data_IF_680444520734
#
_entry.id   IF_680444520734
#
_cell.length_a   1.000
_cell.length_b   1.000
_cell.length_c   1.000
_cell.angle_alpha   90.00
_cell.angle_beta   90.00
_cell.angle_gamma   90.00
#
_symmetry.space_group_name_H-M   'P 1'
#
loop_
_entity.id
_entity.type
_entity.pdbx_description
1 polymer ?
#
# COMPACT_ATOMS: atom_id res chain seq x y z
N UNK A 1 -8.48 -31.71 -12.51
CA UNK A 1 -10.02 -31.32 -12.53
C UNK A 1 -10.29 -29.88 -12.36
N UNK A 2 -10.30 -30.23 -10.86
CA UNK A 2 -10.53 -28.64 -9.76
C UNK A 2 -9.76 -27.50 -9.98
N UNK A 3 -8.23 -27.41 -10.24
CA UNK A 3 -7.50 -26.97 -10.26
C UNK A 3 -7.39 -25.85 -11.71
N UNK A 4 -7.85 -26.77 -12.75
CA UNK A 4 -8.02 -26.50 -14.33
C UNK A 4 -8.83 -25.67 -14.06
N UNK A 5 -10.20 -25.67 -13.39
CA UNK A 5 -11.71 -24.75 -13.70
C UNK A 5 -10.90 -23.51 -12.84
N UNK A 6 -10.50 -23.74 -11.62
CA UNK A 6 -10.06 -22.91 -10.77
C UNK A 6 -9.01 -21.48 -11.70
N UNK A 7 -8.04 -22.05 -12.42
CA UNK A 7 -7.46 -21.18 -13.18
C UNK A 7 -8.10 -20.85 -14.63
N UNK A 8 -9.13 -21.30 -14.88
CA UNK A 8 -10.02 -20.85 -15.59
C UNK A 8 -10.77 -19.77 -15.17
N UNK A 9 -11.62 -19.92 -14.52
CA UNK A 9 -12.40 -18.85 -13.33
C UNK A 9 -11.51 -17.43 -13.38
N UNK A 10 -9.82 -17.79 -12.49
CA UNK A 10 -8.97 -16.41 -12.50
C UNK A 10 -8.93 -15.93 -13.95
N UNK A 11 -8.53 -16.61 -14.78
CA UNK A 11 -8.42 -15.99 -16.17
C UNK A 11 -9.50 -14.81 -16.58
N UNK A 12 -10.84 -15.87 -16.39
CA UNK A 12 -11.85 -14.73 -16.60
C UNK A 12 -12.09 -13.57 -15.71
N UNK A 13 -11.83 -13.41 -14.50
CA UNK A 13 -12.54 -12.12 -13.56
C UNK A 13 -10.51 -11.51 -13.94
N UNK A 14 -9.45 -11.82 -14.54
CA UNK A 14 -8.49 -10.93 -14.67
C UNK A 14 -8.86 -9.95 -16.27
N UNK A 15 -9.97 -10.77 -16.54
CA UNK A 15 -10.34 -10.02 -17.94
C UNK A 15 -11.34 -8.79 -17.53
N UNK A 16 -11.67 -8.44 -16.08
CA UNK A 16 -13.13 -8.08 -16.20
C UNK A 16 -12.60 -6.63 -15.50
N UNK A 17 -13.04 -5.46 -15.46
CA UNK A 17 -12.88 -3.92 -14.78
C UNK A 17 -13.49 -3.81 -13.75
N UNK A 18 -13.83 -4.61 -13.02
CA UNK A 18 -14.70 -3.96 -12.00
C UNK A 18 -13.83 -4.01 -10.54
N UNK A 19 -14.76 -3.14 -9.71
CA UNK A 19 -14.36 -3.09 -8.13
C UNK A 19 -14.54 -4.35 -7.22
N UNK A 20 -15.20 -5.26 -7.90
CA UNK A 20 -15.28 -6.37 -6.94
C UNK A 20 -14.13 -7.29 -7.46
N UNK A 21 -13.82 -7.06 -8.38
CA UNK A 21 -12.81 -7.69 -9.04
C UNK A 21 -11.36 -7.30 -8.53
N UNK A 22 -10.80 -6.28 -8.51
CA UNK A 22 -9.88 -5.70 -7.72
C UNK A 22 -10.08 -6.09 -6.51
N UNK A 23 -11.23 -5.70 -5.35
CA UNK A 23 -11.48 -6.66 -3.89
C UNK A 23 -10.87 -8.28 -4.05
N UNK A 24 -11.60 -8.89 -5.21
CA UNK A 24 -11.11 -10.35 -5.60
C UNK A 24 -9.49 -10.68 -5.17
N UNK A 25 -8.84 -9.45 -6.21
CA UNK A 25 -7.75 -9.87 -6.44
C UNK A 25 -6.71 -9.68 -5.31
N UNK A 26 -7.13 -8.20 -4.50
CA UNK A 26 -6.39 -7.61 -3.26
C UNK A 26 -6.36 -9.31 -2.55
N UNK A 27 -7.21 -10.17 -2.65
CA UNK A 27 -7.86 -10.86 -1.23
C UNK A 27 -7.33 -12.17 -2.19
N UNK A 28 -6.55 -12.34 -3.18
CA UNK A 28 -6.37 -13.98 -3.51
C UNK A 28 -5.12 -14.38 -3.15
N UNK A 29 -4.24 -13.87 -2.98
CA UNK A 29 -3.00 -14.43 -1.96
C UNK A 29 -3.04 -14.59 -0.47
N UNK A 30 -3.88 -13.57 0.63
CA UNK A 30 -4.55 -14.33 1.11
C UNK A 30 -5.33 -14.76 1.96
N UNK A 31 -6.20 -15.37 0.89
CA UNK A 31 -7.58 -16.78 0.36
C UNK A 31 -6.38 -18.10 0.20
N UNK A 32 -5.74 -17.58 -0.35
CA UNK A 32 -4.76 -19.08 -0.98
C UNK A 32 -3.74 -19.59 0.32
N UNK A 33 -2.85 -18.26 1.19
CA UNK A 33 -2.73 -18.91 2.01
C UNK A 33 -3.03 -19.16 3.70
N UNK A 34 -4.68 -18.92 3.55
CA UNK A 34 -5.82 -19.11 4.46
C UNK A 34 -5.98 -17.85 5.49
N UNK A 35 -6.39 -16.78 5.43
CA UNK A 35 -6.02 -15.98 5.97
C UNK A 35 -7.16 -14.66 5.12
N UNK A 36 -7.67 -14.84 4.52
CA UNK A 36 -8.73 -13.59 3.61
C UNK A 36 -8.93 -12.66 4.50
N UNK A 37 -8.67 -11.49 3.71
CA UNK A 37 -8.46 -9.73 4.58
C UNK A 37 -9.79 -9.75 5.05
N UNK A 38 -10.84 -9.79 4.11
CA UNK A 38 -12.53 -9.62 4.57
C UNK A 38 -13.16 -10.48 4.72
N UNK A 39 -12.78 -11.41 4.89
CA UNK A 39 -13.57 -12.74 6.35
C UNK A 39 -13.47 -12.28 7.29
N UNK A 40 -14.96 -12.52 8.38
CA UNK A 40 -14.32 -12.76 9.37
C UNK A 40 -14.06 -13.59 10.21
N UNK A 41 -14.07 -15.33 9.81
CA UNK A 41 -13.14 -15.79 9.83
C UNK A 41 -11.75 -15.83 10.00
N UNK A 42 -11.94 -15.88 11.45
CA UNK A 42 -10.35 -15.96 11.60
C UNK A 42 -9.62 -17.41 11.41
N UNK A 43 -8.27 -17.47 10.93
CA UNK A 43 -7.16 -18.44 10.73
C UNK A 43 -6.57 -18.22 11.91
N UNK A 44 -6.49 -19.35 12.94
CA UNK A 44 -5.78 -20.03 14.20
C UNK A 44 -4.55 -19.90 13.61
N UNK A 45 -4.74 -21.31 12.36
CA UNK A 45 -3.58 -22.21 12.07
C UNK A 45 -2.75 -21.02 11.59
N UNK A 46 -2.90 -20.48 10.74
CA UNK A 46 -1.85 -19.60 10.04
C UNK A 46 -1.33 -18.64 10.96
N UNK A 47 -1.51 -17.36 11.65
CA UNK A 47 -1.67 -16.52 12.63
C UNK A 47 -0.49 -17.21 13.85
N UNK A 48 -0.53 -18.46 14.04
CA UNK A 48 0.12 -19.54 14.92
C UNK A 48 1.85 -19.50 14.45
N UNK A 49 1.44 -20.33 12.92
CA UNK A 49 2.30 -20.84 12.60
C UNK A 49 3.27 -19.80 12.32
N UNK A 50 3.13 -18.74 11.45
CA UNK A 50 3.28 -17.50 11.06
C UNK A 50 3.79 -16.74 12.52
N UNK A 51 3.48 -16.57 13.30
CA UNK A 51 3.99 -15.88 14.74
C UNK A 51 5.28 -16.67 15.21
N UNK A 52 5.34 -17.55 15.40
CA UNK A 52 5.87 -19.09 15.99
C UNK A 52 7.39 -18.87 15.24
N UNK A 53 6.91 -18.85 13.82
CA UNK A 53 8.21 -19.24 13.03
C UNK A 53 8.64 -17.96 13.26
N UNK A 54 8.17 -16.61 13.18
CA UNK A 54 8.63 -15.32 13.03
C UNK A 54 9.83 -14.88 14.30
N UNK A 55 8.93 -15.27 15.73
CA UNK A 55 9.78 -15.23 16.70
C UNK A 55 10.57 -16.26 17.36
N UNK A 56 10.27 -17.52 16.22
CA UNK A 56 11.94 -18.57 16.22
C UNK A 56 13.07 -18.75 15.30
N UNK A 57 13.04 -17.47 14.34
CA UNK A 57 13.91 -17.31 13.35
C UNK A 57 14.75 -15.94 13.80
N UNK A 58 13.68 -14.97 13.91
CA UNK A 58 14.40 -13.86 14.22
C UNK A 58 14.72 -13.39 15.73
N UNK A 59 13.83 -13.75 16.36
CA UNK A 59 14.15 -13.56 17.84
C UNK A 59 15.46 -14.51 18.54
N UNK A 60 14.99 -15.60 17.96
CA UNK A 60 15.42 -16.40 18.65
C UNK A 60 17.09 -16.71 17.43
N UNK A 61 16.91 -16.97 16.87
CA UNK A 61 18.01 -16.94 16.04
C UNK A 61 18.86 -15.67 16.11
N UNK A 62 18.48 -14.56 15.92
CA UNK A 62 19.31 -13.18 15.96
C UNK A 62 19.73 -13.12 17.17
N UNK A 63 19.36 -13.23 18.79
CA UNK A 63 19.73 -12.98 20.10
C UNK A 63 20.83 -14.02 20.45
N UNK A 64 20.55 -15.66 19.93
CA UNK A 64 21.77 -16.52 19.95
C UNK A 64 22.83 -15.86 19.39
N UNK A 65 22.72 -15.69 17.67
CA UNK A 65 23.93 -14.70 16.92
C UNK A 65 24.60 -13.63 17.61
N UNK A 66 23.86 -13.25 18.10
CA UNK A 66 24.62 -11.89 18.89
C UNK A 66 24.89 -12.24 20.21
N UNK A 67 24.72 -13.19 20.90
CA UNK A 67 25.81 -13.58 21.88
C UNK A 67 26.76 -14.58 22.03
N UNK A 68 26.77 -14.99 20.37
CA UNK A 68 27.75 -15.77 20.27
C UNK A 68 28.96 -15.48 19.11
N UNK A 69 28.75 -14.26 18.47
CA UNK A 69 29.32 -14.21 17.24
C UNK A 69 29.30 -12.73 17.30
N UNK A 70 28.58 -11.39 17.82
CA UNK A 70 29.20 -10.38 17.69
C UNK A 70 30.22 -9.90 18.20
N UNK A 71 31.35 -9.55 17.08
CA UNK A 71 32.65 -8.91 17.60
C UNK A 71 32.67 -7.60 16.59
N UNK A 72 32.13 -7.47 15.71
CA UNK A 72 32.77 -6.32 14.73
C UNK A 72 31.33 -5.13 14.63
N UNK A 73 31.57 -4.15 13.88
CA UNK A 73 30.90 -3.17 13.66
C UNK A 73 29.72 -3.82 12.46
N UNK A 74 30.15 -4.47 11.39
CA UNK A 74 29.33 -5.21 10.82
C UNK A 74 28.37 -6.22 10.98
N UNK A 75 28.70 -6.84 12.07
CA UNK A 75 27.77 -7.73 12.57
C UNK A 75 26.40 -6.86 13.75
N UNK A 76 27.00 -5.81 14.15
CA UNK A 76 25.91 -5.14 14.99
C UNK A 76 25.23 -4.17 13.98
N UNK A 77 25.40 -4.25 12.59
CA UNK A 77 24.80 -3.50 11.32
C UNK A 77 23.88 -4.87 10.57
N UNK A 78 24.64 -6.19 10.47
CA UNK A 78 23.74 -7.09 10.08
C UNK A 78 22.48 -7.56 11.09
N UNK A 79 22.81 -7.47 12.29
CA UNK A 79 21.91 -7.56 13.43
C UNK A 79 20.95 -6.38 13.06
N UNK A 80 21.12 -5.01 12.88
CA UNK A 80 19.92 -4.20 12.85
C UNK A 80 19.18 -4.65 11.60
N UNK A 81 19.55 -4.97 10.19
CA UNK A 81 18.78 -5.20 9.45
C UNK A 81 17.67 -6.60 9.26
N UNK A 82 18.25 -7.42 10.30
CA UNK A 82 17.51 -8.26 10.61
C UNK A 82 16.33 -7.49 11.87
N UNK A 83 16.69 -7.07 12.95
CA UNK A 83 15.11 -6.46 13.72
C UNK A 83 14.87 -5.42 12.83
N UNK A 84 14.82 -4.65 11.59
CA UNK A 84 14.39 -4.04 11.20
C UNK A 84 13.41 -4.94 9.97
N UNK A 85 14.09 -5.89 9.20
CA UNK A 85 13.21 -6.80 8.97
C UNK A 85 12.09 -6.76 9.75
N UNK A 86 12.44 -8.11 10.81
CA UNK A 86 11.27 -8.84 11.76
C UNK A 86 10.18 -7.22 11.88
N UNK A 87 10.69 -5.93 12.58
CA UNK A 87 9.64 -5.19 12.79
C UNK A 87 8.88 -4.68 12.13
N UNK A 88 9.52 -4.51 10.14
CA UNK A 88 8.61 -4.65 9.45
C UNK A 88 7.06 -5.62 9.21
N UNK A 89 7.74 -6.83 9.09
CA UNK A 89 7.23 -7.57 8.88
C UNK A 89 5.72 -7.98 10.35
N UNK A 90 6.17 -7.63 11.35
CA UNK A 90 6.01 -7.99 12.61
C UNK A 90 4.92 -6.88 12.22
N UNK A 91 4.91 -5.53 12.01
CA UNK A 91 3.89 -4.33 12.15
C UNK A 91 2.73 -4.79 11.26
N UNK A 92 3.07 -5.11 9.84
CA UNK A 92 2.29 -5.26 9.11
C UNK A 92 1.24 -6.37 9.38
N UNK A 93 1.99 -7.33 9.75
CA UNK A 93 0.91 -8.79 10.21
C UNK A 93 -0.05 -8.20 11.63
N UNK A 94 0.65 -7.54 12.41
CA UNK A 94 0.00 -6.52 13.76
C UNK A 94 -1.11 -5.70 13.04
N UNK A 95 -0.77 -4.77 12.11
CA UNK A 95 -1.81 -4.38 11.53
C UNK A 95 -2.98 -5.11 10.62
N UNK A 96 -2.82 -6.02 9.88
CA UNK A 96 -3.97 -6.64 9.40
C UNK A 96 -4.18 -7.44 10.70
N UNK A 97 -4.25 -7.94 11.58
CA UNK A 97 -4.82 -8.27 12.61
C UNK A 97 -5.99 -7.59 13.72
N UNK A 98 -5.43 -6.11 13.94
CA UNK A 98 -5.95 -5.62 14.63
C UNK A 98 -6.61 -4.74 14.28
N UNK A 99 -6.50 -4.24 12.44
CA UNK A 99 -7.43 -2.96 12.35
C UNK A 99 -7.91 -3.69 11.05
N UNK A 100 -8.33 -4.50 11.27
CA UNK A 100 -9.37 -5.89 10.22
C UNK A 100 -10.48 -5.12 9.94
N UNK A 101 -11.62 -4.60 11.12
CA UNK A 101 -12.63 -4.38 11.09
C UNK A 101 -12.91 -3.02 10.66
N UNK A 102 -11.98 -1.78 11.25
CA UNK A 102 -12.08 -0.66 10.62
C UNK A 102 -11.15 -0.58 8.98
N UNK A 103 -10.67 -1.61 8.67
CA UNK A 103 -10.60 -1.95 7.45
C UNK A 103 -11.63 -2.04 6.27
N UNK A 104 -12.35 -3.06 6.94
CA UNK A 104 -13.33 -3.18 6.27
C UNK A 104 -14.50 -2.15 6.36
N UNK A 105 -14.68 -1.39 7.34
CA UNK A 105 -15.94 -0.30 7.40
C UNK A 105 -15.37 0.24 6.36
N UNK A 106 -13.96 0.94 6.35
CA UNK A 106 -13.21 1.48 5.17
C UNK A 106 -13.68 1.07 3.89
N UNK A 107 -13.33 -0.26 3.47
CA UNK A 107 -13.97 -0.54 1.99
C UNK A 107 -15.49 -0.35 1.84
N UNK A 108 -16.50 -0.45 2.85
CA UNK A 108 -17.60 -0.16 2.88
C UNK A 108 -17.96 1.03 2.28
N UNK A 109 -17.60 2.52 3.04
CA UNK A 109 -17.43 3.18 2.01
C UNK A 109 -16.69 3.97 0.56
N UNK A 110 -15.47 3.06 0.36
CA UNK A 110 -14.80 3.48 -0.70
C UNK A 110 -16.09 2.47 -1.83
N UNK A 111 -16.62 1.49 -1.48
CA UNK A 111 -17.27 0.76 -2.43
C UNK A 111 -18.70 1.49 -2.46
N UNK A 112 -19.44 2.22 -1.35
CA UNK A 112 -20.58 2.79 -1.42
C UNK A 112 -20.29 4.05 -2.80
N UNK A 113 -19.52 4.78 -2.86
CA UNK A 113 -18.28 6.05 -3.81
C UNK A 113 -18.70 4.87 -4.96
N UNK A 114 -18.16 3.89 -5.10
CA UNK A 114 -17.84 2.47 -6.49
C UNK A 114 -19.19 2.90 -7.28
N UNK A 115 -20.38 2.45 -6.43
CA UNK A 115 -21.56 2.08 -6.42
C UNK A 115 -22.39 3.31 -7.09
N UNK A 116 -22.23 4.29 -6.66
CA UNK A 116 -22.89 6.04 -6.90
C UNK A 116 -22.10 6.35 -8.31
N UNK A 117 -20.99 5.70 -8.83
CA UNK A 117 -20.18 5.76 -9.91
C UNK A 117 -21.45 5.90 -10.53
N UNK A 118 -21.66 4.23 -10.60
CA UNK A 118 -21.93 3.44 -11.51
C UNK A 118 -23.34 3.52 -11.99
N UNK A 119 -24.65 3.96 -11.11
CA UNK A 119 -26.00 4.39 -10.50
C UNK A 119 -25.96 5.33 -11.27
N UNK A 120 -25.53 6.29 -11.41
CA UNK A 120 -24.99 7.40 -12.67
C UNK A 120 -24.91 7.49 -13.85
N UNK A 121 -24.22 5.70 -14.03
CA UNK A 121 -23.71 5.82 -15.70
C UNK A 121 -22.87 6.79 -16.54
N UNK A 122 -22.84 7.57 -15.74
CA UNK A 122 -21.94 8.85 -16.75
C UNK A 122 -20.80 8.45 -16.30
N UNK A 123 -19.45 8.70 -17.03
CA UNK A 123 -17.93 8.85 -16.99
C UNK A 123 -17.69 7.43 -17.11
N UNK A 124 -18.19 6.20 -17.15
CA UNK A 124 -18.47 4.99 -17.25
C UNK A 124 -16.92 4.45 -17.92
N UNK A 125 -16.40 5.15 -18.81
CA UNK A 125 -15.50 4.55 -19.46
C UNK A 125 -14.32 5.19 -18.95
N UNK A 126 -14.29 6.52 -18.34
CA UNK A 126 -13.14 7.09 -17.25
C UNK A 126 -13.04 6.35 -16.27
N UNK A 127 -13.98 5.51 -15.30
CA UNK A 127 -14.41 4.74 -14.44
C UNK A 127 -13.17 3.46 -14.57
N UNK A 128 -14.16 3.11 -15.28
CA UNK A 128 -13.31 1.49 -16.14
C UNK A 128 -12.10 1.56 -16.69
N UNK A 129 -11.37 2.73 -17.17
CA UNK A 129 -9.69 3.13 -17.90
C UNK A 129 -9.21 2.99 -16.53
N UNK A 130 -9.97 3.83 -15.26
CA UNK A 130 -9.23 3.77 -13.66
C UNK A 130 -9.15 3.05 -13.24
N UNK A 131 -9.99 1.93 -13.31
CA UNK A 131 -9.97 0.28 -12.89
C UNK A 131 -9.26 -0.32 -13.22
N UNK A 132 -8.66 -0.34 -14.33
CA UNK A 132 -8.33 -0.92 -15.31
C UNK A 132 -6.40 -0.63 -15.03
N UNK A 133 -6.49 0.78 -14.94
CA UNK A 133 -4.97 1.68 -14.41
C UNK A 133 -4.66 0.68 -12.94
N UNK A 134 -5.76 0.75 -11.63
CA UNK A 134 -5.68 0.28 -10.30
C UNK A 134 -4.87 -1.17 -10.71
N UNK A 135 -5.56 -2.18 -11.06
CA UNK A 135 -5.37 -3.30 -11.58
C UNK A 135 -4.09 -3.49 -11.94
N UNK A 136 -3.62 -3.09 -13.23
CA UNK A 136 -2.18 -2.94 -13.57
C UNK A 136 -0.86 -2.46 -12.26
N UNK A 137 -1.11 -1.98 -11.48
CA UNK A 137 -0.62 -1.50 -10.24
C UNK A 137 -0.56 -2.49 -9.38
N UNK A 138 -1.25 -3.37 -8.76
CA UNK A 138 -1.86 -4.33 -8.37
C UNK A 138 -0.79 -5.63 -8.80
N UNK A 139 -1.35 -5.82 -9.62
CA UNK A 139 -0.36 -6.90 -10.66
C UNK A 139 1.25 -6.72 -10.35
N UNK A 140 1.54 -5.15 -10.93
CA UNK A 140 2.69 -5.05 -11.09
C UNK A 140 3.71 -5.21 -9.25
N UNK A 141 2.67 -4.85 -8.71
CA UNK A 141 2.96 -4.62 -6.90
C UNK A 141 3.18 -6.29 -6.53
N UNK A 142 2.59 -6.55 -7.19
CA UNK A 142 2.43 -8.99 -6.69
C UNK A 142 3.57 -9.18 -7.75
N UNK A 143 4.27 -8.82 -9.04
CA UNK A 143 5.04 -9.26 -9.65
C UNK A 143 6.47 -8.95 -8.90
N UNK A 144 6.33 -7.73 -8.42
CA UNK A 144 7.63 -7.00 -7.61
C UNK A 144 8.30 -7.51 -6.12
N UNK A 145 7.35 -7.97 -5.43
CA UNK A 145 7.32 -8.64 -4.22
C UNK A 145 7.68 -9.79 -4.33
N UNK A 146 6.89 -10.50 -5.53
CA UNK A 146 7.63 -12.14 -5.63
C UNK A 146 8.92 -12.17 -6.39
N UNK A 147 9.39 -11.34 -7.27
CA UNK A 147 11.05 -10.95 -7.67
C UNK A 147 12.02 -10.66 -6.61
N UNK A 148 11.62 -9.66 -5.98
CA UNK A 148 12.73 -9.26 -5.07
C UNK A 148 12.87 -10.67 -4.04
N UNK A 149 11.79 -11.31 -3.54
CA UNK A 149 12.46 -12.35 -2.79
C UNK A 149 12.54 -13.40 -2.72
N UNK A 150 12.78 -13.74 -4.34
CA UNK A 150 13.13 -14.92 -5.52
C UNK A 150 14.52 -13.93 -5.10
N UNK A 151 15.10 -13.20 -5.23
CA UNK A 151 16.46 -12.78 -5.48
C UNK A 151 16.92 -12.60 -3.49
N UNK A 152 15.92 -12.35 -2.72
CA UNK A 152 16.77 -12.36 -1.38
C UNK A 152 16.97 -13.70 -1.25
N UNK A 153 15.80 -14.56 -1.78
CA UNK A 153 15.76 -15.87 -0.56
C UNK A 153 16.80 -16.64 -1.33
N UNK A 154 17.57 -17.30 -2.81
CA UNK A 154 17.86 -18.48 -3.54
C UNK A 154 19.16 -17.77 -3.59
N UNK A 155 19.88 -16.41 -3.74
CA UNK A 155 21.34 -16.34 -4.06
C UNK A 155 22.21 -16.96 -1.91
N UNK A 156 21.12 -16.27 -1.05
CA UNK A 156 21.90 -17.14 0.19
C UNK A 156 21.71 -18.41 0.25
N UNK A 157 20.79 -18.80 -0.12
CA UNK A 157 20.83 -20.47 0.21
C UNK A 157 21.66 -21.41 -1.22
N UNK A 158 21.48 -20.88 -1.99
CA UNK A 158 22.33 -21.41 -3.24
C UNK A 158 24.18 -21.54 -3.25
N UNK A 159 24.59 -20.33 -2.88
CA UNK A 159 25.73 -20.15 -2.86
C UNK A 159 25.96 -20.20 -1.13
N UNK A 160 25.70 -20.86 -0.83
CA UNK A 160 26.46 -21.13 1.05
C UNK A 160 27.36 -19.82 1.51
N UNK A 161 26.69 -19.20 1.54
CA UNK A 161 27.38 -17.81 2.07
C UNK A 161 26.64 -17.81 3.22
N UNK A 162 27.34 -18.73 4.28
CA UNK A 162 27.13 -18.91 5.38
C UNK A 162 26.83 -17.70 6.63
N UNK A 163 28.20 -17.34 6.22
CA UNK A 163 28.39 -16.08 6.93
C UNK A 163 27.30 -14.75 6.93
N UNK A 164 26.25 -15.08 6.06
CA UNK A 164 25.57 -13.73 6.19
C UNK A 164 24.15 -14.74 5.99
N UNK A 165 24.17 -15.68 6.61
CA UNK A 165 22.64 -16.19 6.71
C UNK A 165 21.76 -15.53 7.92
N UNK A 166 20.73 -14.59 7.06
CA UNK A 166 19.36 -14.42 7.95
C UNK A 166 18.50 -14.83 9.40
N UNK A 167 19.30 -15.80 9.29
CA UNK A 167 18.64 -16.53 10.10
C UNK A 167 19.24 -18.07 10.71
N UNK A 168 20.17 -18.28 11.68
CA UNK A 168 20.36 -19.20 11.76
C UNK A 168 19.24 -20.43 12.90
N UNK A 169 19.19 -22.11 12.25
CA UNK A 169 17.95 -22.51 12.56
C UNK A 169 18.71 -23.30 13.60
N UNK A 170 18.75 -22.43 15.06
CA UNK A 170 19.05 -22.80 16.60
C UNK A 170 18.29 -23.80 16.54
N UNK A 171 19.19 -25.00 17.35
CA UNK A 171 19.03 -26.71 17.55
C UNK A 171 18.65 -27.34 16.77
N UNK A 172 19.01 -27.00 15.36
CA UNK A 172 19.00 -28.20 14.31
C UNK A 172 20.70 -28.42 13.75
N UNK A 173 21.63 -28.25 14.83
CA UNK A 173 23.09 -28.50 14.70
C UNK A 173 23.49 -29.58 14.67
N UNK A 174 24.13 -29.98 13.72
CA UNK A 174 25.28 -29.62 12.70
C UNK A 174 24.46 -29.20 11.27
N UNK A 175 23.99 -28.16 10.77
CA UNK A 175 23.16 -27.55 9.60
C UNK A 175 23.36 -28.27 8.23
N UNK A 176 24.92 -28.77 8.14
CA UNK A 176 25.41 -29.40 7.12
C UNK A 176 24.99 -30.69 6.76
N UNK A 177 24.07 -31.26 7.80
CA UNK A 177 23.94 -32.53 7.71
C UNK A 177 22.70 -32.40 7.27
N UNK A 178 21.97 -33.69 7.04
CA UNK A 178 20.49 -34.30 6.64
C UNK A 178 20.44 -34.80 7.73
N UNK A 179 19.23 -34.78 8.20
CA UNK A 179 18.01 -34.16 7.75
C UNK A 179 18.03 -32.46 7.86
N UNK A 180 18.93 -32.18 9.00
CA UNK A 180 18.89 -30.77 9.94
C UNK A 180 18.64 -29.91 8.61
N UNK A 181 19.06 -30.00 7.57
CA UNK A 181 19.53 -29.34 6.58
C UNK A 181 18.14 -28.29 6.20
N UNK A 182 17.36 -29.91 5.33
CA UNK A 182 16.41 -29.76 4.80
C UNK A 182 15.31 -29.43 5.80
N UNK A 183 15.47 -29.54 7.09
CA UNK A 183 14.24 -29.34 7.86
C UNK A 183 14.20 -27.69 8.08
N UNK A 184 16.00 -27.00 8.33
CA UNK A 184 15.87 -25.67 7.97
C UNK A 184 15.58 -24.87 7.30
N UNK A 185 15.99 -25.69 5.93
CA UNK A 185 15.58 -25.10 4.65
C UNK A 185 13.77 -24.80 4.37
N UNK A 186 13.33 -26.01 4.99
CA UNK A 186 11.69 -25.94 5.04
C UNK A 186 11.11 -25.08 6.01
N UNK A 187 11.76 -24.45 7.27
CA UNK A 187 11.43 -23.23 7.82
C UNK A 187 11.47 -22.53 7.09
N UNK A 188 12.61 -21.93 6.64
CA UNK A 188 12.94 -20.52 6.28
C UNK A 188 11.89 -20.22 5.32
N UNK A 189 11.54 -21.63 4.20
CA UNK A 189 10.97 -21.41 2.83
C UNK A 189 9.50 -20.42 3.44
N UNK A 190 8.68 -21.41 4.55
CA UNK A 190 7.53 -21.31 5.01
C UNK A 190 7.59 -19.73 5.66
N UNK A 191 8.10 -19.61 6.03
CA UNK A 191 8.38 -17.90 6.79
C UNK A 191 8.73 -16.99 5.76
N UNK A 192 9.27 -16.98 4.86
CA UNK A 192 9.20 -16.23 3.67
C UNK A 192 8.04 -16.15 2.97
N UNK A 193 7.65 -17.23 2.54
CA UNK A 193 6.42 -17.21 1.88
C UNK A 193 5.02 -16.37 2.86
N UNK A 194 4.97 -16.92 3.92
CA UNK A 194 4.06 -15.95 4.67
C UNK A 194 4.98 -14.65 5.06
N UNK A 195 5.48 -14.37 5.41
CA UNK A 195 6.21 -13.24 4.95
C UNK A 195 5.96 -12.20 3.69
N UNK A 196 5.79 -12.59 2.79
CA UNK A 196 5.48 -11.94 1.86
C UNK A 196 4.53 -11.92 1.31
N UNK A 197 3.66 -12.63 1.34
CA UNK A 197 2.29 -12.52 1.61
C UNK A 197 1.70 -11.16 2.73
N UNK A 198 2.38 -11.02 3.55
CA UNK A 198 1.59 -10.42 4.33
C UNK A 198 1.80 -9.13 4.34
N UNK A 199 2.90 -9.23 3.99
CA UNK A 199 3.75 -7.60 3.59
C UNK A 199 3.59 -7.04 2.28
N UNK A 200 3.39 -7.82 1.13
CA UNK A 200 2.78 -7.93 -0.06
C UNK A 200 0.59 -7.16 0.10
N UNK A 201 0.17 -7.91 1.02
CA UNK A 201 -1.15 -7.58 1.20
C UNK A 201 -1.68 -6.68 2.24
N UNK A 202 -0.47 -5.99 2.98
CA UNK A 202 -0.66 -4.48 3.85
C UNK A 202 -0.54 -3.27 2.15
N UNK A 203 0.63 -3.44 1.92
CA UNK A 203 0.95 -2.66 0.22
C UNK A 203 0.00 -2.44 -0.52
N UNK A 204 -0.35 -3.64 -1.07
CA UNK A 204 -1.40 -3.73 -1.88
C UNK A 204 -2.95 -2.81 -1.78
N UNK A 205 -3.09 -3.12 0.11
CA UNK A 205 -4.49 -2.92 0.33
C UNK A 205 -3.88 -0.85 0.45
N UNK A 206 -2.66 -0.47 0.72
CA UNK A 206 -2.90 1.13 0.91
C UNK A 206 -2.45 1.38 -0.13
N UNK A 207 -2.06 1.04 -1.72
CA UNK A 207 -1.96 1.39 -2.98
C UNK A 207 -3.00 1.16 -3.63
N UNK A 208 -4.22 0.17 -3.10
CA UNK A 208 -5.54 0.51 -3.95
C UNK A 208 -6.06 1.34 -3.20
N UNK A 209 -6.40 1.80 -1.83
CA UNK A 209 -6.91 2.65 -1.29
C UNK A 209 -6.23 4.06 -1.93
N UNK A 210 -5.20 4.52 -2.08
CA UNK A 210 -4.77 5.63 -2.59
C UNK A 210 -5.13 5.84 -3.91
N UNK A 211 -5.22 5.10 -5.14
CA UNK A 211 -5.60 5.04 -6.28
C UNK A 211 -6.59 5.14 -6.60
N UNK A 212 -7.55 4.07 -5.85
CA UNK A 212 -8.66 4.11 -5.88
C UNK A 212 -9.48 6.00 -5.39
N UNK A 213 -8.95 6.17 -4.31
CA UNK A 213 -9.51 7.69 -3.65
C UNK A 213 -9.30 8.99 -4.95
N UNK A 214 -7.95 8.65 -5.63
CA UNK A 214 -7.08 9.39 -6.28
C UNK A 214 -8.24 9.45 -7.93
N UNK A 215 -8.56 8.12 -8.30
CA UNK A 215 -9.89 8.16 -9.16
C UNK A 215 -11.10 8.50 -9.12
N UNK A 216 -11.49 8.70 -7.39
CA UNK A 216 -12.49 9.17 -7.51
C UNK A 216 -12.55 10.98 -7.63
N UNK A 217 -11.52 11.33 -7.23
CA UNK A 217 -11.25 12.94 -7.43
C UNK A 217 -11.60 13.32 -9.11
N UNK A 218 -10.86 12.37 -9.33
CA UNK A 218 -10.75 12.37 -11.08
C UNK A 218 -11.95 12.47 -11.62
N UNK A 219 -12.69 11.89 -11.03
CA UNK A 219 -14.20 11.81 -11.63
C UNK A 219 -14.68 12.92 -11.41
N UNK A 220 -14.47 13.14 -10.22
CA UNK A 220 -15.64 14.32 -9.61
C UNK A 220 -15.17 15.62 -10.44
N UNK A 221 -13.65 16.14 -10.56
CA UNK A 221 -13.66 16.81 -11.59
C UNK A 221 -14.20 17.27 -12.88
N UNK A 222 -14.14 15.48 -13.51
CA UNK A 222 -15.27 15.22 -14.85
C UNK A 222 -16.41 15.96 -14.69
N UNK A 223 -17.22 15.07 -13.44
CA UNK A 223 -18.56 15.46 -13.83
C UNK A 223 -18.62 17.64 -13.00
N UNK A 224 -17.82 17.88 -12.14
CA UNK A 224 -18.05 19.20 -11.78
C UNK A 224 -17.30 20.11 -13.48
N UNK A 225 -16.46 19.95 -13.98
CA UNK A 225 -16.17 20.66 -15.25
C UNK A 225 -17.83 20.37 -16.59
N UNK A 226 -18.41 19.62 -16.49
CA UNK A 226 -19.32 19.17 -17.09
C UNK A 226 -21.01 19.44 -16.59
N UNK A 227 -20.98 20.18 -15.71
CA UNK A 227 -21.55 21.08 -15.04
C UNK A 227 -21.64 22.39 -15.40
N UNK A 228 -20.55 22.92 -15.78
CA UNK A 228 -20.41 24.08 -16.08
C UNK A 228 -21.17 24.50 -17.75
N UNK A 229 -20.83 23.28 -18.22
CA UNK A 229 -21.35 23.31 -19.77
C UNK A 229 -23.29 23.17 -20.10
N UNK A 230 -23.52 22.46 -18.60
CA UNK A 230 -25.03 22.41 -18.88
C UNK A 230 -25.71 23.32 -18.21
N UNK A 231 -24.86 24.17 -17.27
CA UNK A 231 -25.81 24.95 -16.57
C UNK A 231 -25.42 26.23 -17.31
N UNK A 232 -24.65 26.80 -18.64
CA UNK A 232 -24.59 27.80 -19.60
C UNK A 232 -25.97 27.07 -20.69
N UNK A 233 -25.82 25.67 -21.04
CA UNK A 233 -26.85 25.63 -22.08
C UNK A 233 -28.27 25.51 -21.58
N UNK A 234 -28.85 25.22 -20.19
CA UNK A 234 -30.41 24.78 -19.67
C UNK A 234 -30.92 26.10 -18.93
N UNK A 235 -30.76 27.21 -19.92
CA UNK A 235 -31.42 28.46 -19.12
C UNK A 235 -33.07 28.71 -19.23
N UNK A 236 -33.72 27.39 -19.84
CA UNK A 236 -35.06 27.80 -20.01
C UNK A 236 -36.47 26.75 -19.18
N UNK A 237 -36.17 25.79 -18.54
CA UNK A 237 -36.71 24.73 -18.08
C UNK A 237 -36.59 24.58 -16.45
N UNK A 238 -37.59 24.39 -15.70
CA UNK A 238 -37.19 24.12 -14.44
C UNK A 238 -37.21 22.36 -14.37
N UNK A 239 -37.60 21.49 -15.30
CA UNK A 239 -37.48 20.14 -15.44
C UNK A 239 -35.58 20.07 -15.66
N UNK A 240 -35.24 20.90 -16.36
CA UNK A 240 -33.47 20.88 -16.95
C UNK A 240 -32.59 20.82 -15.40
N UNK A 241 -33.52 22.45 -14.42
CA UNK A 241 -32.86 22.69 -13.23
C UNK A 241 -33.04 21.93 -12.37
N UNK A 242 -33.63 20.88 -12.20
CA UNK A 242 -33.69 19.42 -11.39
C UNK A 242 -33.00 18.90 -11.84
N UNK A 243 -32.56 18.43 -12.83
CA UNK A 243 -31.57 17.85 -12.88
C UNK A 243 -30.25 18.59 -12.67
N UNK A 244 -29.98 19.85 -13.13
CA UNK A 244 -28.36 19.99 -12.50
C UNK A 244 -28.51 20.27 -10.98
N UNK A 245 -29.41 19.99 -10.11
CA UNK A 245 -29.56 19.84 -8.48
C UNK A 245 -29.00 18.61 -8.09
N UNK A 246 -29.74 17.75 -8.61
CA UNK A 246 -29.34 16.40 -8.52
C UNK A 246 -28.04 15.57 -8.80
N UNK A 247 -27.56 15.98 -10.14
CA UNK A 247 -26.30 16.23 -10.21
C UNK A 247 -25.21 16.71 -8.97
N UNK A 248 -25.39 17.92 -8.87
CA UNK A 248 -24.41 18.67 -7.52
C UNK A 248 -24.74 17.94 -6.36
N UNK A 249 -25.56 17.94 -5.65
CA UNK A 249 -26.42 16.87 -4.92
C UNK A 249 -25.61 15.21 -4.86
N UNK A 250 -25.36 14.89 -6.01
CA UNK A 250 -24.28 13.36 -6.39
C UNK A 250 -22.84 14.13 -5.70
N UNK A 251 -22.45 15.39 -6.67
CA UNK A 251 -21.21 15.00 -6.43
C UNK A 251 -21.01 15.65 -4.59
N UNK A 252 -21.60 16.09 -4.19
CA UNK A 252 -21.68 16.53 -3.17
C UNK A 252 -21.44 15.21 -2.10
N UNK A 253 -22.23 14.63 -2.28
CA UNK A 253 -22.20 13.21 -1.47
C UNK A 253 -20.80 12.10 -1.96
N UNK A 254 -20.57 11.81 -2.88
CA UNK A 254 -19.33 11.32 -3.27
C UNK A 254 -18.10 12.08 -2.86
N UNK A 255 -17.83 13.71 -2.56
CA UNK A 255 -17.08 14.37 -2.05
C UNK A 255 -16.85 14.44 -0.45
N UNK A 256 -17.89 13.72 -0.04
CA UNK A 256 -17.94 13.90 1.75
C UNK A 256 -16.95 12.55 1.69
N UNK A 257 -17.95 11.80 0.50
CA UNK A 257 -17.41 10.03 1.26
C UNK A 257 -15.88 10.03 0.62
N UNK A 258 -14.90 10.47 -0.17
CA UNK A 258 -13.89 10.25 -0.67
C UNK A 258 -13.15 11.18 0.48
N UNK A 259 -14.17 12.25 1.10
CA UNK A 259 -13.12 13.21 2.73
C UNK A 259 -12.79 11.68 3.47
N UNK A 260 -13.97 11.01 3.57
CA UNK A 260 -14.10 9.85 4.83
C UNK A 260 -13.32 8.98 4.73
N UNK A 261 -12.87 8.62 3.44
CA UNK A 261 -12.38 7.39 2.74
C UNK A 261 -10.46 7.87 3.36
N UNK A 262 -10.77 9.34 3.14
CA UNK A 262 -9.20 9.80 2.97
C UNK A 262 -8.68 9.75 4.67
N UNK A 263 -9.98 10.41 5.48
CA UNK A 263 -9.86 10.60 7.25
C UNK A 263 -9.32 8.87 7.63
N UNK A 264 -9.95 8.22 7.52
CA UNK A 264 -10.33 6.72 7.45
C UNK A 264 -9.37 6.03 7.30
N UNK A 265 -8.28 6.11 6.10
CA UNK A 265 -7.17 6.04 5.68
C UNK A 265 -6.22 6.23 6.36
N UNK A 266 -6.14 7.98 6.73
CA UNK A 266 -5.10 8.51 7.34
C UNK A 266 -5.26 7.55 9.00
N UNK A 267 -6.17 7.15 9.37
CA UNK A 267 -6.28 6.85 10.95
C UNK A 267 -5.78 5.74 10.89
N UNK A 268 -6.11 4.40 10.09
CA UNK A 268 -5.94 3.08 10.17
C UNK A 268 -3.93 2.98 9.71
N UNK A 269 -3.47 3.74 8.48
CA UNK A 269 -2.11 3.71 8.45
C UNK A 269 -0.64 4.38 8.89
N UNK A 270 -1.42 5.56 8.92
CA UNK A 270 -0.38 6.78 9.82
C UNK A 270 0.86 6.04 10.52
N UNK A 271 0.31 5.36 11.15
CA UNK A 271 1.39 4.75 11.87
C UNK A 271 2.08 4.18 12.02
N UNK A 272 1.68 2.88 11.07
CA UNK A 272 2.67 2.14 10.52
C UNK A 272 3.21 2.33 9.32
N UNK A 273 2.89 3.47 8.49
CA UNK A 273 3.86 4.02 6.86
C UNK A 273 4.40 4.57 8.26
N UNK A 274 4.02 5.44 9.38
CA UNK A 274 5.57 6.15 10.22
C UNK A 274 6.88 5.24 10.36
N UNK A 275 6.25 3.74 10.95
CA UNK A 275 7.46 3.08 11.12
C UNK A 275 8.12 2.42 10.12
N UNK A 276 7.78 2.46 9.20
CA UNK A 276 7.85 1.88 7.96
C UNK A 276 9.28 2.90 7.32
N UNK A 277 8.60 4.10 7.38
CA UNK A 277 9.84 4.96 6.68
C UNK A 277 10.94 5.31 7.68
N UNK A 278 10.66 5.59 9.06
CA UNK A 278 11.65 5.09 9.86
C UNK A 278 12.90 4.30 9.58
N UNK A 279 12.36 3.27 9.72
CA UNK A 279 12.99 2.05 9.76
C UNK A 279 14.08 2.31 8.68
N UNK A 280 13.37 2.40 7.16
CA UNK A 280 13.41 2.45 5.84
C UNK A 280 14.74 3.77 5.58
N UNK A 281 14.58 4.47 6.38
CA UNK A 281 15.35 6.00 6.33
C UNK A 281 16.28 5.41 7.09
N UNK A 282 16.79 4.76 7.95
CA UNK A 282 17.53 4.63 8.99
C UNK A 282 18.55 3.00 8.46
N UNK A 283 18.13 2.81 7.61
CA UNK A 283 18.42 1.40 6.99
C UNK A 283 19.27 1.34 5.89
N UNK A 284 18.70 2.50 4.96
CA UNK A 284 19.41 3.60 3.69
C UNK A 284 20.57 3.73 4.39
N UNK A 285 20.05 4.76 5.37
CA UNK A 285 21.83 5.35 5.60
C UNK A 285 22.79 4.23 6.05
N UNK A 286 22.57 3.32 6.84
CA UNK A 286 23.60 2.69 7.29
C UNK A 286 23.79 1.49 5.95
N UNK A 287 23.36 1.16 5.10
CA UNK A 287 23.68 0.41 3.76
C UNK A 287 24.45 1.29 3.03
N UNK A 288 24.52 2.70 2.87
CA UNK A 288 25.49 3.61 2.35
C UNK A 288 26.69 3.74 2.79
N UNK A 289 27.07 3.36 3.86
CA UNK A 289 28.11 3.16 4.94
C UNK A 289 28.61 2.11 5.02
N UNK A 290 27.97 0.79 4.45
CA UNK A 290 29.07 -0.70 4.60
C UNK A 290 30.05 -0.74 3.31
N UNK A 291 30.68 -1.49 3.55
CA UNK A 291 31.63 -1.54 2.54
C UNK A 291 30.90 -2.50 0.98
N UNK A 292 31.38 -2.32 0.08
CA UNK A 292 30.63 -3.08 -1.48
C UNK A 292 29.93 -3.84 -1.52
N UNK A 293 31.10 -5.09 -0.81
CA UNK A 293 30.68 -6.33 -0.87
C UNK A 293 29.55 -6.88 -0.01
N UNK A 294 29.47 -6.29 1.07
CA UNK A 294 28.61 -6.51 2.34
C UNK A 294 27.10 -5.44 1.86
N UNK A 295 26.69 -4.24 0.72
CA UNK A 295 26.29 -4.00 0.46
C UNK A 295 25.54 -5.02 -0.74
N UNK A 296 26.05 -5.54 -1.63
CA UNK A 296 25.25 -6.41 -2.54
C UNK A 296 24.42 -7.62 -2.03
N UNK A 297 24.96 -8.01 -0.48
CA UNK A 297 23.77 -9.23 0.21
C UNK A 297 22.65 -8.32 0.03
N UNK A 298 22.57 -7.25 1.29
CA UNK A 298 21.28 -6.53 1.02
C UNK A 298 20.82 -5.63 -0.03
N UNK A 299 21.57 -5.52 -0.84
CA UNK A 299 20.75 -4.92 -2.16
C UNK A 299 19.37 -4.91 -2.62
N UNK A 300 18.85 -6.27 -2.74
CA UNK A 300 17.14 -6.75 -2.53
C UNK A 300 16.45 -6.15 -1.89
N UNK A 301 16.90 -6.13 -1.10
CA UNK A 301 15.74 -5.39 0.58
C UNK A 301 15.97 -3.97 0.57
N UNK A 302 17.34 -3.38 -0.10
CA UNK A 302 16.97 -1.92 0.20
C UNK A 302 16.55 -1.66 -1.24
N UNK A 303 16.52 -2.07 -2.77
CA UNK A 303 15.55 -1.78 -3.20
C UNK A 303 14.36 -2.04 -3.34
N UNK A 304 14.10 -2.89 -2.43
CA UNK A 304 12.27 -3.21 -2.02
C UNK A 304 11.98 -2.09 -1.50
N UNK A 305 12.72 -1.53 -0.15
CA UNK A 305 12.25 -0.39 0.55
C UNK A 305 12.57 1.37 0.02
N UNK A 306 13.24 1.30 -0.95
CA UNK A 306 13.32 2.52 -1.57
C UNK A 306 12.07 2.24 -2.93
N UNK A 307 11.80 1.02 -3.41
CA UNK A 307 11.52 1.31 -4.48
C UNK A 307 9.61 1.56 -3.78
N UNK A 308 9.34 1.26 -2.78
CA UNK A 308 7.98 1.05 -2.10
C UNK A 308 8.02 2.54 -1.65
N UNK A 309 8.69 3.08 -0.77
CA UNK A 309 8.55 4.66 -0.19
C UNK A 309 8.84 5.40 -1.43
N UNK A 310 9.45 5.04 -2.80
CA UNK A 310 8.81 6.18 -4.22
C UNK A 310 7.57 6.16 -4.11
N UNK A 311 7.14 4.69 -4.50
CA UNK A 311 5.49 4.32 -4.79
C UNK A 311 4.54 5.26 -4.01
N UNK A 312 5.13 5.04 -2.39
CA UNK A 312 3.93 5.83 -1.56
C UNK A 312 3.96 7.14 -2.26
N UNK A 313 5.20 7.63 -1.79
CA UNK A 313 5.04 9.28 -2.48
C UNK A 313 4.33 9.54 -3.48
N UNK A 314 4.39 9.03 -4.42
CA UNK A 314 3.78 9.11 -5.93
C UNK A 314 2.40 9.08 -5.93
N UNK A 315 1.98 7.90 -5.09
CA UNK A 315 0.48 7.90 -4.64
C UNK A 315 0.10 8.44 -4.37
N UNK A 316 0.48 9.31 -2.96
CA UNK A 316 0.06 10.40 -1.91
C UNK A 316 0.06 11.93 -2.99
N UNK A 317 0.92 11.57 -3.62
CA UNK A 317 1.23 13.42 -4.73
C UNK A 317 -0.15 13.57 -5.66
N UNK A 318 0.02 12.01 -6.45
CA UNK A 318 -1.40 11.95 -7.58
C UNK A 318 -2.76 12.10 -6.43
N UNK A 319 -2.83 11.47 -5.78
CA UNK A 319 -3.85 12.20 -4.94
C UNK A 319 -4.22 13.39 -4.29
N UNK A 320 -2.86 13.99 -3.68
CA UNK A 320 -2.92 15.24 -3.38
C UNK A 320 -3.10 16.60 -5.02
N UNK A 321 -2.54 16.35 -6.31
CA UNK A 321 -2.58 17.09 -7.22
C UNK A 321 -4.29 16.52 -7.84
N UNK A 322 -5.09 15.57 -7.62
CA UNK A 322 -6.10 15.37 -8.18
C UNK A 322 -6.87 15.90 -7.18
N UNK A 323 -7.29 16.12 -6.39
CA UNK A 323 -7.90 17.23 -4.99
C UNK A 323 -7.52 18.56 -4.82
N UNK A 324 -6.48 19.11 -5.73
CA UNK A 324 -6.26 20.23 -6.34
C UNK A 324 -7.28 21.10 -7.27
N UNK A 325 -6.87 19.82 -8.29
CA UNK A 325 -7.94 19.90 -9.74
C UNK A 325 -9.43 20.28 -9.14
N UNK A 326 -9.74 19.12 -8.67
CA UNK A 326 -11.44 19.04 -8.11
C UNK A 326 -11.47 20.31 -7.54
N UNK A 327 -10.67 21.49 -6.69
CA UNK A 327 -10.95 22.31 -6.23
C UNK A 327 -11.53 23.23 -7.35
N UNK A 328 -10.46 23.24 -8.34
CA UNK A 328 -10.53 24.49 -9.57
C UNK A 328 -11.83 24.40 -10.39
N UNK A 329 -12.14 23.11 -10.08
CA UNK A 329 -13.61 22.38 -11.11
C UNK A 329 -14.67 23.01 -10.29
N UNK A 330 -14.92 22.85 -9.01
CA UNK A 330 -15.70 23.43 -7.91
C UNK A 330 -15.84 24.74 -8.17
N UNK A 331 -14.86 25.74 -8.32
CA UNK A 331 -14.78 27.20 -8.81
C UNK A 331 -15.20 27.58 -10.03
N UNK A 332 -14.94 26.70 -11.11
CA UNK A 332 -15.61 26.42 -12.39
C UNK A 332 -16.58 26.25 -12.92
N UNK A 333 -17.60 25.57 -11.91
CA UNK A 333 -18.67 24.74 -12.05
C UNK A 333 -19.61 25.71 -12.72
N UNK A 334 -19.74 26.88 -13.07
CA UNK A 334 -20.57 28.13 -13.65
C UNK A 334 -22.09 28.29 -12.56
N UNK A 335 -22.05 28.26 -10.91
CA UNK A 335 -22.05 28.43 -10.08
C UNK A 335 -22.95 30.21 -9.97
N UNK A 336 -22.37 31.09 -11.10
CA UNK A 336 -23.07 31.85 -10.79
C UNK A 336 -24.56 32.17 -11.60
N UNK A 337 -24.98 31.17 -11.68
CA UNK A 337 -26.33 30.42 -12.85
C UNK A 337 -26.88 29.30 -11.94
N UNK A 338 -26.29 29.48 -10.80
CA UNK A 338 -27.24 28.51 -9.90
C UNK A 338 -27.90 29.26 -9.14
N UNK A 339 -29.44 28.77 -8.54
CA UNK A 339 -29.94 29.36 -7.21
C UNK A 339 -29.30 29.83 -6.06
N UNK A 340 -29.66 30.66 -5.14
CA UNK A 340 -29.02 30.73 -4.20
C UNK A 340 -28.94 29.85 -3.20
N UNK A 341 -29.54 28.79 -2.90
CA UNK A 341 -29.68 27.92 -2.03
C UNK A 341 -28.74 26.60 -2.74
N UNK A 342 -28.39 26.65 -4.04
CA UNK A 342 -26.92 26.04 -4.74
C UNK A 342 -25.85 26.68 -4.36
N UNK A 343 -25.70 27.77 -4.70
CA UNK A 343 -24.58 28.67 -4.67
C UNK A 343 -24.12 28.43 -3.26
N UNK A 344 -25.18 28.22 -2.34
CA UNK A 344 -24.49 28.15 -0.61
C UNK A 344 -23.77 26.59 -0.51
N UNK A 345 -24.52 25.55 -1.60
CA UNK A 345 -24.21 24.53 -1.28
C UNK A 345 -22.74 24.49 -2.17
N UNK A 346 -22.07 24.68 -3.16
CA UNK A 346 -21.00 24.88 -3.91
C UNK A 346 -20.07 25.78 -3.13
N UNK A 347 -20.56 26.70 -2.27
CA UNK A 347 -19.35 27.89 -1.71
C UNK A 347 -19.27 26.79 -0.69
N UNK A 348 -20.31 26.15 0.05
CA UNK A 348 -19.26 24.98 1.97
C UNK A 348 -18.82 23.66 1.10
N UNK A 349 -18.56 23.64 -0.37
CA UNK A 349 -17.85 22.34 -1.22
C UNK A 349 -16.96 23.44 -1.54
N UNK A 350 -16.44 24.11 -1.45
CA UNK A 350 -15.57 25.37 -2.38
C UNK A 350 -14.62 25.11 -1.33
N UNK A 351 -14.63 25.89 0.01
CA UNK A 351 -14.05 26.09 1.36
C UNK A 351 -13.42 25.01 1.66
N UNK A 352 -13.74 23.59 1.80
CA UNK A 352 -13.33 22.47 1.84
C UNK A 352 -12.48 21.45 0.69
N UNK A 353 -12.92 22.05 -0.42
CA UNK A 353 -11.75 21.76 -1.23
C UNK A 353 -10.42 22.65 -1.02
N UNK A 354 -10.75 23.78 -1.27
CA UNK A 354 -9.71 24.55 -0.96
C UNK A 354 -8.22 24.25 0.24
N UNK A 355 -8.76 23.02 0.86
CA UNK A 355 -7.40 22.80 1.84
C UNK A 355 -7.56 21.48 1.11
N UNK A 356 -6.29 21.21 0.58
CA UNK A 356 -5.46 19.90 -0.43
C UNK A 356 -5.35 18.80 0.28
N UNK A 357 -6.04 17.68 -0.09
CA UNK A 357 -6.07 16.32 0.33
C UNK A 357 -4.79 16.15 0.53
N UNK A 358 -4.00 15.74 1.91
CA UNK A 358 -2.42 15.12 2.19
C UNK A 358 -2.46 13.87 2.85
N UNK A 359 -2.36 13.09 2.62
CA UNK A 359 -1.97 11.69 4.13
C UNK A 359 -0.59 12.04 4.80
N UNK A 360 -0.52 11.91 5.95
CA UNK A 360 0.99 12.00 6.81
C UNK A 360 0.65 10.49 7.25
N UNK A 361 1.87 10.15 6.97
CA UNK A 361 2.57 8.86 7.79
C UNK A 361 3.12 9.41 9.38
N UNK A 362 2.56 9.10 10.32
CA UNK A 362 2.72 8.93 11.78
C UNK A 362 2.17 10.29 12.20
N UNK A 363 0.96 11.17 11.57
CA UNK A 363 0.40 12.49 11.22
C UNK A 363 1.27 13.23 11.55
N UNK A 364 2.46 13.69 11.03
CA UNK A 364 3.35 14.56 10.67
C UNK A 364 3.56 14.61 9.58
N UNK A 365 4.50 13.60 9.07
CA UNK A 365 5.23 13.51 7.85
C UNK A 365 4.39 13.33 6.52
N UNK A 366 4.05 14.43 5.57
CA UNK A 366 3.30 14.09 4.51
C UNK A 366 3.76 13.05 3.57
N UNK A 367 2.72 12.83 2.93
CA UNK A 367 3.57 11.53 1.67
C UNK A 367 3.36 12.04 0.33
N UNK A 368 4.44 12.55 0.14
CA UNK A 368 4.26 13.38 -1.03
C UNK A 368 6.05 13.00 -1.78
N UNK A 369 6.03 13.70 -3.05
CA UNK A 369 7.63 13.23 -3.75
C UNK A 369 8.27 14.13 -3.39
N UNK A 370 8.58 15.52 -2.49
CA UNK A 370 8.90 16.24 -2.10
C UNK A 370 9.59 16.26 -0.98
N UNK A 371 8.83 14.71 0.17
CA UNK A 371 9.48 14.45 1.08
C UNK A 371 10.47 12.74 0.48
N UNK A 372 10.17 12.17 -0.23
CA UNK A 372 11.48 11.12 -0.96
C UNK A 372 12.08 12.14 -1.19
N UNK A 373 11.93 12.93 -2.18
CA UNK A 373 13.72 13.63 -2.20
C UNK A 373 14.14 14.63 -1.28
N UNK A 374 13.39 14.92 -0.16
CA UNK A 374 14.00 15.77 0.71
C UNK A 374 14.65 14.73 1.83
N UNK A 375 14.18 13.40 1.91
CA UNK A 375 14.62 11.88 2.67
C UNK A 375 16.31 11.58 1.95
N UNK A 376 15.90 11.61 0.63
CA UNK A 376 17.14 11.20 -0.02
C UNK A 376 18.06 12.19 -0.17
N UNK A 377 18.16 13.40 -0.40
CA UNK A 377 19.13 14.64 0.21
C UNK A 377 19.91 14.00 1.63
N UNK A 378 18.45 13.99 2.77
CA UNK A 378 19.38 14.11 4.07
C UNK A 378 20.36 12.79 4.10
N UNK A 379 19.37 11.42 3.52
CA UNK A 379 20.91 10.33 3.15
C UNK A 379 22.08 10.96 3.03
N UNK A 380 22.08 11.24 1.92
CA UNK A 380 23.32 11.64 1.15
C UNK A 380 24.32 12.47 1.54
N UNK A 381 23.18 13.65 2.59
CA UNK A 381 24.52 14.58 3.59
C UNK A 381 25.12 13.91 4.62
N UNK A 382 24.10 12.78 5.00
CA UNK A 382 24.53 12.17 6.01
C UNK A 382 25.63 10.89 5.65
N UNK A 383 25.88 10.46 4.47
CA UNK A 383 26.58 9.35 3.99
C UNK A 383 28.08 10.23 3.77
N UNK A 384 28.36 11.28 3.02
CA UNK A 384 29.17 11.95 2.62
C UNK A 384 29.82 12.67 3.85
N UNK A 385 29.26 12.46 5.39
CA UNK A 385 29.82 13.35 6.47
C UNK A 385 30.64 11.93 7.34
N UNK A 386 29.97 10.83 6.74
CA UNK A 386 30.70 9.28 7.44
C UNK A 386 31.79 8.79 6.32
N UNK A 387 31.97 9.15 4.95
CA UNK A 387 32.71 8.48 4.00
C UNK A 387 34.09 9.44 3.43
N UNK A 388 33.77 10.74 4.67
CA UNK A 388 35.20 11.29 4.58
C UNK A 388 36.20 10.33 5.39
#
# INVERSE_FOLDING_TARGET
>A
MKCLIWLKQCKSRLKLNSFENLIWLLNLLPTLCGFPLFDVKFNYLFWTVHMILLFYIYIVGIVVYQIYSTQGFIDCINSFFNVSAFTLVFVDGWWIYTKRKEFNDLLEVVKKNDDLIIETGRFLHVHEKMLRSIKIIIIMCYVFHFVNEILIFIPFRTLRMDDFSIASCVGLEPIDTSPNHEVCMGLLAVQVVTSVVLVCSYDLSLLFLFSHTTAVFQILFEEMMSLNDITQTCQNSDEDYDVIVARLRNVIVRHVLALQTVGKLENIFSVSIGICFGLDTISLCLFFVLPLEVCMHFAPMIYHSLFIFFLYCCQGQRLTTASEKFEMAVYCCGWENLRVKERKQVLLMLKRAQKPVIVYAAKVIPIRIYTFASTMQAIYKFVTIFKV
#
